data_IF_553062519328
#
_entry.id   IF_553062519328
#
_cell.length_a   1.000
_cell.length_b   1.000
_cell.length_c   1.000
_cell.angle_alpha   90.00
_cell.angle_beta   90.00
_cell.angle_gamma   90.00
#
_symmetry.space_group_name_H-M   'P 1'
#
loop_
_entity.id
_entity.type
_entity.pdbx_description
1 polymer ?
#
# COMPACT_ATOMS: atom_id res chain seq x y z
N UNK A 1 -5.39 -8.76 -8.80
CA UNK A 1 -5.33 -7.89 -7.37
C UNK A 1 -4.40 -8.67 -6.75
N UNK A 2 -3.32 -8.01 -6.19
CA UNK A 2 -1.83 -9.05 -5.85
C UNK A 2 -1.80 -8.02 -4.03
N UNK A 3 -1.52 -8.80 -2.82
CA UNK A 3 -0.79 -8.90 -1.60
C UNK A 3 0.07 -8.69 -1.54
N UNK A 4 0.93 -7.79 -0.83
CA UNK A 4 2.23 -7.31 -0.75
C UNK A 4 2.21 -7.44 0.55
N UNK A 5 3.71 -7.81 1.38
CA UNK A 5 3.91 -7.17 2.38
C UNK A 5 5.07 -6.78 2.80
N UNK A 6 5.77 -6.59 1.64
CA UNK A 6 7.35 -5.93 1.38
C UNK A 6 7.19 -4.78 0.79
N UNK A 7 8.13 -3.78 1.03
CA UNK A 7 8.13 -3.03 0.15
C UNK A 7 8.44 -3.10 -1.41
N UNK A 8 9.69 -4.14 -1.52
CA UNK A 8 10.59 -4.86 -2.48
C UNK A 8 9.33 -5.34 -3.53
N UNK A 9 8.65 -6.31 -2.69
CA UNK A 9 7.98 -6.90 -4.37
C UNK A 9 6.82 -5.93 -4.17
N UNK A 10 6.43 -4.97 -3.35
CA UNK A 10 5.16 -3.74 -3.62
C UNK A 10 6.11 -3.18 -4.56
N UNK A 11 7.06 -2.26 -4.62
CA UNK A 11 8.16 -1.47 -6.17
C UNK A 11 7.77 -2.49 -7.72
N UNK A 12 8.19 -3.61 -7.29
CA UNK A 12 8.09 -4.43 -8.71
C UNK A 12 6.79 -4.72 -9.19
N UNK A 13 5.78 -5.16 -8.21
CA UNK A 13 4.21 -5.52 -8.62
C UNK A 13 3.54 -4.12 -9.51
N UNK A 14 3.97 -2.70 -8.34
CA UNK A 14 3.28 -1.66 -9.02
C UNK A 14 3.71 -1.15 -10.38
N UNK A 15 5.20 -1.49 -10.88
CA UNK A 15 5.69 -1.31 -12.12
C UNK A 15 4.82 -1.84 -13.24
N UNK A 16 4.32 -2.94 -12.98
CA UNK A 16 3.55 -3.75 -13.97
C UNK A 16 2.45 -3.39 -13.90
N UNK A 17 1.46 -2.04 -13.36
CA UNK A 17 0.43 -1.93 -13.45
C UNK A 17 -0.51 -2.48 -12.83
N UNK A 18 -1.12 -3.00 -11.69
CA UNK A 18 -1.77 -3.92 -11.29
C UNK A 18 -2.21 -3.53 -9.66
N UNK A 19 -3.12 -3.69 -9.59
CA UNK A 19 -3.75 -3.68 -8.53
C UNK A 19 -3.17 -4.05 -7.24
N UNK A 20 -2.62 -3.50 -6.23
CA UNK A 20 -2.19 -4.11 -4.94
C UNK A 20 -2.40 -3.57 -3.08
N UNK A 21 -2.99 -4.66 -2.53
CA UNK A 21 -3.31 -4.40 -1.58
C UNK A 21 -2.52 -4.62 -0.64
N UNK A 22 -2.04 -3.42 0.53
CA UNK A 22 -0.86 -3.68 1.30
C UNK A 22 -1.37 -2.63 2.33
N UNK A 23 0.00 -3.04 3.55
CA UNK A 23 -0.90 -2.52 5.19
C UNK A 23 -0.17 -1.16 4.95
N UNK A 24 -0.83 -0.08 5.21
CA UNK A 24 -0.48 1.07 5.49
C UNK A 24 -0.56 1.98 7.02
N UNK A 25 0.40 2.64 7.55
CA UNK A 25 -0.19 3.32 8.86
C UNK A 25 -0.93 4.40 8.90
N UNK A 26 -1.64 4.74 8.15
CA UNK A 26 -2.13 5.75 7.88
C UNK A 26 -1.51 7.04 7.87
N UNK A 27 -0.84 7.22 7.83
CA UNK A 27 0.53 8.83 7.56
C UNK A 27 0.95 9.37 6.36
N UNK A 28 0.71 10.39 6.20
CA UNK A 28 0.73 10.90 5.04
C UNK A 28 2.11 11.19 4.32
N UNK A 29 3.07 11.02 5.83
CA UNK A 29 5.07 10.60 5.19
C UNK A 29 4.95 9.53 3.97
N UNK A 30 4.13 8.70 4.62
CA UNK A 30 4.37 7.08 4.09
C UNK A 30 3.50 7.41 2.45
N UNK A 31 2.77 7.89 2.50
CA UNK A 31 2.04 7.97 1.32
C UNK A 31 2.87 8.74 0.11
N UNK A 32 3.21 9.81 1.02
CA UNK A 32 4.48 10.47 0.11
C UNK A 32 5.62 10.03 -0.41
N UNK A 33 6.13 9.04 0.21
CA UNK A 33 7.10 8.47 0.09
C UNK A 33 6.90 7.24 -1.21
N UNK A 34 5.65 6.63 -1.02
CA UNK A 34 5.16 5.75 -1.93
C UNK A 34 4.85 6.37 -3.23
N UNK A 35 3.96 7.65 -3.26
CA UNK A 35 3.93 8.23 -4.37
C UNK A 35 5.27 8.85 -4.64
N UNK A 36 6.32 9.80 -3.97
CA UNK A 36 7.81 9.94 -5.34
C UNK A 36 8.62 8.96 -5.26
N UNK A 37 8.19 7.49 -4.67
CA UNK A 37 9.47 6.67 -5.53
C UNK A 37 8.94 6.06 -6.54
N UNK A 38 7.46 5.82 -6.47
CA UNK A 38 6.64 4.18 -6.84
C UNK A 38 5.43 5.19 -8.33
N UNK A 39 5.30 5.92 -7.68
CA UNK A 39 3.75 7.26 -8.42
C UNK A 39 2.59 6.64 -7.88
N UNK A 40 2.23 5.71 -6.94
CA UNK A 40 1.25 4.53 -6.41
C UNK A 40 0.84 5.62 -5.79
N UNK A 41 -0.65 5.88 -5.90
CA UNK A 41 -1.61 6.28 -4.53
C UNK A 41 -2.89 5.21 -4.35
N UNK A 42 -3.10 5.85 -2.95
CA UNK A 42 -4.31 4.87 -2.34
C UNK A 42 -5.56 5.23 -3.10
N UNK A 43 -6.20 4.03 -3.71
CA UNK A 43 -7.44 4.53 -4.75
C UNK A 43 -8.50 4.21 -3.71
N UNK A 44 -8.31 3.31 -2.85
CA UNK A 44 -9.80 2.85 -1.61
C UNK A 44 -9.16 1.99 -0.48
N UNK A 45 -9.63 2.67 0.47
CA UNK A 45 -9.42 2.38 1.82
C UNK A 45 -10.50 1.12 2.21
N UNK A 46 -10.63 0.10 1.99
CA UNK A 46 -12.09 -0.60 2.28
C UNK A 46 -12.18 -0.44 4.19
N UNK A 47 -13.91 0.41 4.27
CA UNK A 47 -14.00 0.37 5.33
C UNK A 47 -14.91 -0.69 5.97
N UNK A 48 -15.07 -1.35 5.18
CA UNK A 48 -16.02 -2.72 5.62
C UNK A 48 -15.45 -3.82 5.17
N UNK A 49 -14.00 -4.19 5.26
CA UNK A 49 -13.05 -5.20 4.51
C UNK A 49 -12.46 -5.99 5.31
N UNK A 50 -11.67 -6.52 4.99
CA UNK A 50 -10.30 -7.27 5.71
C UNK A 50 -9.43 -6.65 6.44
N UNK A 51 -10.18 -6.53 7.97
CA UNK A 51 -9.57 -5.55 9.10
C UNK A 51 -8.43 -6.72 9.81
N UNK A 52 -7.59 -7.55 8.77
CA UNK A 52 -6.37 -8.12 9.63
C UNK A 52 -5.47 -7.03 9.73
N UNK A 53 -4.97 -7.35 11.09
CA UNK A 53 -3.62 -6.02 11.67
C UNK A 53 -2.75 -7.06 11.03
N UNK A 54 -1.72 -5.73 10.66
CA UNK A 54 -0.51 -6.03 10.16
C UNK A 54 0.51 -5.52 10.18
N UNK A 55 1.57 -4.89 9.11
CA UNK A 55 2.52 -3.83 9.39
C UNK A 55 3.01 -3.27 8.33
N UNK A 56 2.84 -2.14 8.33
CA UNK A 56 3.09 -1.33 7.18
C UNK A 56 4.18 -1.49 6.42
N UNK A 57 4.55 -1.59 5.51
CA UNK A 57 5.24 -2.41 4.36
C UNK A 57 7.12 -1.20 4.23
N UNK A 58 6.84 0.28 4.39
CA UNK A 58 7.03 1.00 4.75
C UNK A 58 7.99 1.59 6.12
N UNK A 59 6.97 1.61 6.87
CA UNK A 59 7.35 2.12 8.30
C UNK A 59 7.65 1.06 9.36
N UNK A 60 6.98 0.06 9.00
CA UNK A 60 7.31 -1.65 9.57
C UNK A 60 5.65 -1.02 11.28
N UNK A 61 5.29 0.10 11.41
CA UNK A 61 4.51 0.57 12.04
C UNK A 61 2.63 -0.54 12.02
N UNK A 62 2.27 -0.92 13.36
CA UNK A 62 1.25 -1.00 13.11
C UNK A 62 0.23 -1.22 12.20
N UNK A 63 -0.09 -1.39 10.92
CA UNK A 63 -1.60 -1.37 10.08
C UNK A 63 -2.89 -1.90 10.65
N UNK A 64 -3.92 -0.89 10.76
CA UNK A 64 -5.09 -1.87 10.92
C UNK A 64 -5.77 -2.40 10.12
N UNK A 65 -5.56 -2.25 8.81
CA UNK A 65 -6.16 -2.81 7.41
C UNK A 65 -4.74 -2.79 6.39
N UNK A 66 -5.65 -3.54 5.17
CA UNK A 66 -4.81 -3.63 3.63
C UNK A 66 -5.86 -2.71 2.98
N UNK A 67 -4.91 -1.47 2.11
CA UNK A 67 -5.28 -0.15 1.68
C UNK A 67 -5.00 -0.80 0.04
N UNK A 68 -5.97 -0.37 -0.72
CA UNK A 68 -5.85 -0.38 -2.31
C UNK A 68 -4.52 0.49 -3.05
N UNK A 69 -3.41 -0.09 -3.09
CA UNK A 69 -2.80 0.97 -3.87
C UNK A 69 -3.29 0.75 -5.56
N UNK A 70 -2.78 1.76 -6.42
CA UNK A 70 -2.46 1.54 -7.92
C UNK A 70 -2.01 2.75 -8.57
N UNK A 71 -1.24 2.62 -9.65
CA UNK A 71 -0.44 3.53 -10.23
C UNK A 71 -1.55 4.98 -10.79
N UNK A 72 -0.87 5.51 -10.44
CA UNK A 72 -1.93 6.84 -10.72
C UNK A 72 -0.36 7.59 -12.09
N UNK A 73 -1.28 8.03 -13.14
CA UNK A 73 -0.86 8.22 -14.32
C UNK A 73 -0.32 9.44 -14.43
#
# INVERSE_FOLDING_TARGET
MVNVDTYEEFKEKIEQGVFIMAHWDGTPETEEKIKNETKATIRCIPLEGDKTPGKCMVTGKPSKCRVLFARAY
#
